data_IF_719762938885
#
_entry.id   IF_719762938885
#
_cell.length_a   1.000
_cell.length_b   1.000
_cell.length_c   1.000
_cell.angle_alpha   90.00
_cell.angle_beta   90.00
_cell.angle_gamma   90.00
#
_symmetry.space_group_name_H-M   'P 1'
#
loop_
_entity.id
_entity.type
_entity.pdbx_description
1 polymer ?
#
# COMPACT_ATOMS: atom_id res chain seq x y z
N UNK A 1 4.30 -13.87 7.95
CA UNK A 1 4.30 -12.54 7.79
C UNK A 1 2.80 -11.83 7.20
N UNK A 2 2.32 -11.16 7.50
CA UNK A 2 1.46 -10.19 6.70
C UNK A 2 1.75 -9.08 5.69
N UNK A 3 1.31 -9.04 4.54
CA UNK A 3 1.68 -7.93 3.65
C UNK A 3 0.29 -7.40 3.33
N UNK A 4 0.56 -5.82 3.34
CA UNK A 4 -0.49 -4.87 3.29
C UNK A 4 -0.11 -4.03 2.33
N UNK A 5 -0.95 -4.29 1.14
CA UNK A 5 -0.87 -3.39 -0.10
C UNK A 5 -2.12 -2.76 0.21
N UNK A 6 -2.51 -1.35 0.71
CA UNK A 6 -3.97 -0.21 0.81
C UNK A 6 -3.58 0.96 0.83
N UNK A 7 -4.77 1.77 0.04
CA UNK A 7 -4.43 3.39 0.25
C UNK A 7 -4.60 3.74 -1.15
N UNK A 8 -5.02 3.31 -2.21
CA UNK A 8 -5.01 3.41 -3.39
C UNK A 8 -7.03 4.22 -3.32
N UNK A 9 -7.68 3.82 -2.62
CA UNK A 9 -8.74 4.09 -2.64
C UNK A 9 -9.22 5.19 -1.58
N UNK A 10 -8.48 4.93 -0.60
CA UNK A 10 -8.45 6.26 0.32
C UNK A 10 -8.29 7.75 -0.31
N UNK A 11 -7.77 7.91 -1.87
CA UNK A 11 -7.25 8.82 -2.48
C UNK A 11 -8.35 9.30 -3.23
N UNK A 12 -9.86 8.29 -2.84
CA UNK A 12 -10.98 8.96 -3.36
C UNK A 12 -11.64 9.54 -2.79
N UNK A 13 -11.63 11.16 -3.27
CA UNK A 13 -12.47 12.37 -2.03
C UNK A 13 -13.69 12.06 -1.15
N UNK A 14 -14.56 11.21 -1.77
CA UNK A 14 -15.43 10.75 -0.99
C UNK A 14 -15.18 9.85 0.10
N UNK A 15 -13.93 9.51 0.27
CA UNK A 15 -13.49 8.27 0.93
C UNK A 15 -12.90 8.94 2.22
N UNK A 16 -12.01 10.12 1.74
CA UNK A 16 -11.53 11.01 2.64
C UNK A 16 -9.97 11.79 1.96
N UNK A 17 -9.42 11.52 0.63
CA UNK A 17 -8.52 11.94 -0.19
C UNK A 17 -7.19 12.42 0.47
N UNK A 18 -6.87 12.22 1.58
CA UNK A 18 -6.18 12.38 2.46
C UNK A 18 -4.85 11.24 3.04
N UNK A 19 -3.72 11.49 2.18
CA UNK A 19 -2.78 10.04 2.92
C UNK A 19 -2.14 10.07 4.29
N UNK A 20 -2.52 11.25 4.72
CA UNK A 20 -2.06 11.31 6.33
C UNK A 20 -3.39 10.53 6.97
N UNK A 21 -4.90 10.70 6.81
CA UNK A 21 -5.50 9.38 7.05
C UNK A 21 -5.40 8.16 6.47
N UNK A 22 -4.99 8.10 5.02
CA UNK A 22 -4.90 6.51 4.85
C UNK A 22 -4.14 6.05 6.02
N UNK A 23 -2.63 6.87 6.73
CA UNK A 23 -1.72 6.27 7.01
C UNK A 23 -2.24 5.62 8.44
N UNK A 24 -3.06 6.52 9.24
CA UNK A 24 -3.97 6.11 10.56
C UNK A 24 -4.63 4.73 10.15
N UNK A 25 -5.21 4.43 9.34
CA UNK A 25 -5.91 3.49 8.63
C UNK A 25 -5.04 2.04 8.28
N UNK A 26 -3.92 2.39 7.89
CA UNK A 26 -2.65 1.37 7.94
C UNK A 26 -2.23 1.24 9.68
N UNK A 27 -2.04 2.23 10.32
CA UNK A 27 -2.17 2.03 11.44
C UNK A 27 -3.05 0.87 12.46
N UNK A 28 -3.68 1.43 11.97
CA UNK A 28 -5.06 0.61 12.61
C UNK A 28 -5.34 -1.08 12.25
N UNK A 29 -4.70 -1.27 11.00
CA UNK A 29 -4.88 -2.92 10.09
C UNK A 29 -3.30 -3.57 11.31
N UNK A 30 -2.50 -2.71 11.53
CA UNK A 30 -1.23 -2.67 12.50
C UNK A 30 -1.73 -3.31 13.71
N UNK A 31 -1.89 -2.80 14.29
CA UNK A 31 -2.98 -2.84 15.67
C UNK A 31 -3.62 -4.28 15.97
N UNK A 32 -4.84 -4.20 14.46
CA UNK A 32 -5.51 -5.43 14.50
C UNK A 32 -4.76 -6.84 14.55
N UNK A 33 -3.69 -6.76 13.39
CA UNK A 33 -2.83 -7.90 13.45
C UNK A 33 -2.13 -7.99 14.40
N UNK A 34 -1.66 -7.17 15.14
CA UNK A 34 -0.56 -7.45 16.90
C UNK A 34 -1.74 -8.09 17.99
N UNK A 35 -2.83 -7.31 17.79
CA UNK A 35 -4.09 -7.10 18.93
C UNK A 35 -4.96 -8.51 18.19
N UNK A 36 -4.70 -9.52 17.52
CA UNK A 36 -5.11 -10.43 17.09
C UNK A 36 -4.89 -11.79 18.25
N UNK A 37 -5.68 -12.71 18.70
CA UNK A 37 -5.88 -13.62 20.07
C UNK A 37 -5.68 -15.14 18.81
N UNK A 38 -3.79 -14.67 18.58
CA UNK A 38 -3.62 -16.23 18.15
C UNK A 38 -3.83 -17.22 19.18
N UNK A 39 -4.15 -18.29 18.54
CA UNK A 39 -4.41 -19.78 18.72
C UNK A 39 -3.15 -20.30 18.91
N UNK A 40 -2.99 -21.29 20.13
CA UNK A 40 -1.34 -21.79 20.54
C UNK A 40 -0.40 -20.97 21.15
N UNK A 41 -0.60 -20.34 21.85
CA UNK A 41 0.41 -18.75 21.84
C UNK A 41 1.67 -18.95 20.70
N UNK A 42 0.32 -18.78 19.61
CA UNK A 42 1.69 -18.28 18.46
C UNK A 42 1.90 -17.18 18.27
N UNK A 43 3.36 -16.51 17.65
CA UNK A 43 3.54 -15.01 18.06
C UNK A 43 2.99 -14.09 16.80
N UNK A 44 2.65 -13.25 17.25
CA UNK A 44 1.95 -12.19 16.09
C UNK A 44 2.81 -12.13 14.88
N UNK A 45 2.26 -12.25 13.41
CA UNK A 45 2.83 -12.79 12.40
C UNK A 45 3.86 -11.31 12.33
N UNK A 46 5.03 -11.11 11.52
CA UNK A 46 5.56 -10.03 10.85
C UNK A 46 4.81 -9.37 10.15
N UNK A 47 4.91 -8.06 9.99
CA UNK A 47 4.15 -7.37 8.85
C UNK A 47 4.97 -6.39 8.25
N UNK A 48 4.67 -6.61 6.67
CA UNK A 48 5.45 -5.57 5.89
C UNK A 48 4.46 -4.90 5.14
N UNK A 49 4.59 -3.69 5.30
CA UNK A 49 3.68 -2.19 4.82
C UNK A 49 4.20 -2.17 3.58
N UNK A 50 3.19 -2.11 2.45
CA UNK A 50 3.55 -1.62 1.03
C UNK A 50 2.48 -0.63 0.63
N UNK A 51 3.16 0.56 0.28
CA UNK A 51 2.96 1.29 -0.43
C UNK A 51 2.28 1.41 -2.13
N UNK A 52 1.10 1.60 -2.66
CA UNK A 52 0.13 0.99 -3.72
C UNK A 52 1.36 2.03 -4.22
N UNK A 53 1.29 2.19 -6.03
CA UNK A 53 1.93 3.05 -6.68
C UNK A 53 0.99 4.20 -7.00
N UNK A 54 1.40 5.24 -7.00
CA UNK A 54 0.46 6.19 -7.21
C UNK A 54 -0.29 6.41 -8.41
N UNK A 55 -1.52 6.75 -8.13
CA UNK A 55 -3.16 7.15 -8.85
C UNK A 55 -2.16 8.01 -10.41
N UNK A 56 -2.34 7.93 -11.82
CA UNK A 56 -1.89 8.14 -12.60
C UNK A 56 -3.26 8.93 -13.33
N UNK A 57 -2.89 10.41 -14.20
CA UNK A 57 -4.31 10.57 -14.59
C UNK A 57 -4.41 9.54 -15.87
N UNK A 58 -6.05 9.77 -16.06
CA UNK A 58 -6.73 8.78 -17.25
C UNK A 58 -7.70 9.90 -17.97
N UNK A 59 -7.44 9.78 -19.23
CA UNK A 59 -9.09 10.22 -20.10
C UNK A 59 -10.10 9.56 -19.62
N UNK A 60 -10.28 8.36 -18.80
CA UNK A 60 -11.41 8.21 -18.20
C UNK A 60 -12.47 8.91 -17.73
N UNK A 61 -13.66 9.93 -17.82
CA UNK A 61 -13.93 10.71 -16.69
C UNK A 61 -14.65 10.25 -15.82
N UNK A 62 -14.95 9.18 -15.46
CA UNK A 62 -15.92 8.34 -14.56
C UNK A 62 -14.54 8.50 -13.25
N UNK A 63 -13.48 8.13 -13.57
CA UNK A 63 -12.31 7.77 -12.71
C UNK A 63 -11.90 8.70 -12.94
N UNK A 64 -11.39 10.00 -13.05
CA UNK A 64 -10.58 10.98 -13.27
C UNK A 64 -11.67 11.70 -12.00
N UNK A 65 -13.09 11.68 -11.73
CA UNK A 65 -14.08 12.26 -10.95
C UNK A 65 -13.54 11.52 -9.81
N UNK A 66 -13.78 10.63 -10.11
CA UNK A 66 -13.61 9.01 -8.79
C UNK A 66 -12.36 9.47 -8.09
N UNK A 67 -11.45 9.77 -8.84
CA UNK A 67 -10.04 9.84 -7.87
C UNK A 67 -9.73 11.86 -8.27
N UNK A 68 -10.32 12.64 -7.93
CA UNK A 68 -9.83 13.91 -7.97
C UNK A 68 -9.21 14.77 -7.18
N UNK A 69 -8.04 14.34 -7.70
CA UNK A 69 -6.56 15.34 -6.84
C UNK A 69 -6.02 13.73 -6.41
N UNK A 70 -6.18 12.73 -6.16
CA UNK A 70 -5.52 11.29 -6.24
C UNK A 70 -4.13 11.07 -6.36
N UNK A 71 -4.01 11.62 -7.79
CA UNK A 71 -3.05 11.45 -8.48
C UNK A 71 -1.85 12.35 -7.19
N UNK A 72 -1.83 13.27 -6.77
CA UNK A 72 -0.71 14.40 -5.91
C UNK A 72 -1.50 13.47 -4.57
N UNK A 73 -2.75 13.36 -4.19
CA UNK A 73 -2.38 12.57 -2.98
C UNK A 73 -1.60 11.15 -3.16
N UNK A 74 -1.62 10.54 -3.82
CA UNK A 74 -1.41 9.45 -3.94
C UNK A 74 0.61 8.92 -3.66
N UNK A 75 1.02 10.01 -4.04
CA UNK A 75 2.51 10.06 -4.24
C UNK A 75 2.90 10.49 -3.00
N UNK A 76 2.02 11.05 -2.01
CA UNK A 76 3.03 11.07 -0.40
C UNK A 76 2.82 10.27 0.10
N UNK A 77 1.71 8.64 -0.43
CA UNK A 77 1.38 7.56 0.68
C UNK A 77 2.81 6.76 0.84
N UNK A 78 4.15 6.60 -0.03
CA UNK A 78 5.17 5.89 0.41
C UNK A 78 5.76 6.60 1.46
N UNK A 79 5.97 8.22 1.64
CA UNK A 79 6.32 8.41 2.30
C UNK A 79 5.73 8.33 3.72
N UNK A 80 4.70 8.49 3.92
CA UNK A 80 3.68 8.04 5.38
C UNK A 80 3.64 6.71 5.94
N UNK A 81 4.02 5.93 4.56
CA UNK A 81 3.84 4.26 5.14
C UNK A 81 5.58 3.95 5.48
N UNK A 82 6.80 4.40 5.01
CA UNK A 82 7.48 4.50 5.68
C UNK A 82 8.20 4.96 6.45
N UNK A 83 7.61 6.12 6.72
CA UNK A 83 7.42 6.68 8.48
C UNK A 83 7.04 5.93 9.29
N UNK A 84 5.52 5.56 9.20
CA UNK A 84 5.06 4.34 10.04
C UNK A 84 5.48 3.31 10.27
N UNK A 85 6.38 2.65 8.95
CA UNK A 85 7.04 1.14 9.28
C UNK A 85 7.79 1.48 10.51
N UNK A 86 8.97 2.60 10.25
CA UNK A 86 10.08 2.45 11.00
C UNK A 86 9.30 2.84 12.73
N UNK A 87 7.95 3.59 12.69
CA UNK A 87 7.73 4.11 14.20
C UNK A 87 6.78 3.11 14.63
N UNK A 88 6.57 1.99 13.99
CA UNK A 88 6.30 0.47 14.64
C UNK A 88 6.66 -0.47 14.47
N UNK A 89 7.94 -0.47 13.83
CA UNK A 89 9.15 -1.48 13.83
C UNK A 89 8.43 -2.58 12.72
N UNK A 90 7.77 -2.32 11.58
CA UNK A 90 7.69 -3.46 10.48
C UNK A 90 8.44 -3.21 9.49
N UNK A 91 8.57 -3.77 8.56
CA UNK A 91 9.09 -3.39 6.89
C UNK A 91 7.83 -2.85 6.35
N UNK A 92 9.19 -2.23 4.84
CA UNK A 92 8.25 -1.40 4.63
C UNK A 92 8.33 -1.65 2.92
N UNK A 93 7.35 -1.69 1.71
CA UNK A 93 8.24 -1.20 0.43
C UNK A 93 7.44 -0.14 -0.28
N UNK A 94 7.99 0.07 -1.07
CA UNK A 94 7.46 0.98 -2.20
C UNK A 94 6.75 0.14 -3.86
N UNK A 95 5.72 0.05 -4.09
CA UNK A 95 5.58 -0.77 -4.96
C UNK A 95 5.27 0.49 -6.19
N UNK A 96 5.79 1.75 -6.20
CA UNK A 96 5.63 2.81 -6.61
C UNK A 96 6.97 2.47 -7.59
N UNK A 97 8.30 2.15 -6.98
CA UNK A 97 9.87 2.53 -7.30
C UNK A 97 9.43 1.07 -8.39
N UNK A 98 8.66 0.24 -8.78
CA UNK A 98 8.89 -0.86 -9.99
C UNK A 98 7.56 -0.75 -10.70
N UNK A 99 6.52 -0.22 -10.27
CA UNK A 99 4.98 -0.86 -11.23
C UNK A 99 4.81 1.16 -10.84
N UNK A 100 3.80 1.00 -12.34
CA UNK A 100 2.88 2.20 -12.83
C UNK A 100 1.84 1.68 -12.84
N UNK A 101 1.02 2.58 -12.34
CA UNK A 101 -0.51 2.27 -13.00
C UNK A 101 -0.94 2.85 -14.40
N UNK A 102 -1.87 1.76 -15.08
CA UNK A 102 -2.13 2.60 -16.27
C UNK A 102 -2.83 3.48 -16.19
N UNK A 103 -3.00 3.58 -17.61
CA UNK A 103 -3.97 5.28 -18.04
C UNK A 103 -5.39 4.98 -18.14
N UNK A 104 -5.49 3.48 -18.29
CA UNK A 104 -6.99 3.29 -18.83
C UNK A 104 -7.98 3.53 -17.83
N UNK A 105 -7.43 3.64 -16.34
CA UNK A 105 -8.45 3.77 -15.35
C UNK A 105 -7.82 4.72 -14.05
N UNK A 106 -6.05 5.07 -14.54
CA UNK A 106 -5.24 5.73 -13.43
C UNK A 106 -5.20 4.71 -12.48
N UNK A 107 -5.36 3.61 -12.23
CA UNK A 107 -5.22 3.15 -10.87
C UNK A 107 -5.02 1.80 -10.68
N UNK A 108 -5.13 0.78 -11.75
CA UNK A 108 -4.97 -0.63 -11.63
C UNK A 108 -3.79 -0.41 -12.48
N UNK A 109 -3.05 -1.87 -12.03
CA UNK A 109 -1.85 -2.55 -12.76
C UNK A 109 -2.12 -2.87 -14.08
N UNK A 110 -1.27 -3.35 -15.39
CA UNK A 110 -1.46 -4.10 -16.36
C UNK A 110 -1.17 -5.57 -15.67
N UNK A 111 -0.63 -6.84 -16.28
CA UNK A 111 0.17 -7.70 -16.09
C UNK A 111 1.15 -7.77 -15.73
N UNK A 112 2.09 -6.53 -16.21
CA UNK A 112 3.57 -7.06 -16.43
C UNK A 112 3.98 -5.71 -15.38
N UNK A 113 3.00 -4.62 -15.10
CA UNK A 113 3.43 -4.12 -13.50
C UNK A 113 3.13 -4.94 -12.23
N UNK A 114 2.11 -5.68 -12.52
CA UNK A 114 1.46 -6.72 -10.97
C UNK A 114 2.73 -7.55 -11.28
N UNK A 115 3.18 -7.94 -12.21
CA UNK A 115 4.58 -9.25 -12.11
C UNK A 115 5.40 -8.62 -11.16
N UNK A 116 6.10 -7.28 -11.58
CA UNK A 116 6.94 -6.39 -11.28
C UNK A 116 6.84 -6.15 -9.70
N UNK A 117 5.84 -5.79 -9.48
CA UNK A 117 5.47 -6.08 -7.65
C UNK A 117 5.82 -7.21 -6.80
N UNK A 118 5.45 -8.28 -7.65
CA UNK A 118 5.81 -10.16 -7.12
C UNK A 118 7.00 -10.03 -6.71
N UNK A 119 7.82 -9.57 -8.12
CA UNK A 119 9.26 -10.02 -8.46
C UNK A 119 9.90 -9.64 -7.31
N UNK A 120 9.51 -7.74 -7.31
CA UNK A 120 10.08 -7.08 -6.34
C UNK A 120 10.38 -7.70 -4.55
N UNK A 121 9.16 -8.01 -4.28
CA UNK A 121 8.83 -8.42 -3.14
C UNK A 121 9.35 -9.68 -2.83
N UNK A 122 9.46 -10.57 -3.71
CA UNK A 122 9.80 -11.85 -3.16
C UNK A 122 11.29 -12.17 -2.69
N UNK A 123 12.51 -11.12 -2.93
CA UNK A 123 13.51 -11.48 -2.44
C UNK A 123 13.24 -10.94 -0.94
N UNK A 124 12.64 -9.69 -0.67
CA UNK A 124 12.19 -8.74 0.86
C UNK A 124 11.63 -9.92 1.70
N UNK A 125 10.65 -10.85 0.80
CA UNK A 125 9.54 -11.86 1.95
C UNK A 125 10.36 -12.94 2.11
N UNK A 126 11.98 -13.14 1.30
CA UNK A 126 12.60 -14.22 1.76
C UNK A 126 13.50 -13.98 2.81
N UNK A 127 14.33 -12.95 2.54
CA UNK A 127 14.50 -12.08 4.15
C UNK A 127 13.81 -11.98 5.10
N UNK A 128 12.97 -11.43 5.61
CA UNK A 128 11.88 -11.18 6.20
C UNK A 128 11.71 -12.56 6.96
N UNK A 129 11.04 -13.76 6.27
CA UNK A 129 10.94 -15.32 7.11
C UNK A 129 12.29 -16.23 6.74
N UNK A 130 13.52 -15.47 6.95
CA UNK A 130 14.66 -16.23 7.13
C UNK A 130 14.85 -17.34 6.02
N UNK A 131 14.34 -17.24 4.29
CA UNK A 131 13.85 -18.39 3.42
C UNK A 131 15.44 -18.44 2.51
#
# INVERSE_FOLDING_TARGET
LIIIMLGSNDMKPWIHGNPVAAKQGMQRLIDIIRGHDYPFDWPAPQILLVSPPAVSSTDNAEFNEMFAGGDDASKRLAAQYSALADDAGCGFFDAGSVATTTPLDGVHLDAENTRYVGRALAPLVRVMLEL
#
